data_IF_070751813097
#
_entry.id   IF_070751813097
#
_cell.length_a   1.000
_cell.length_b   1.000
_cell.length_c   1.000
_cell.angle_alpha   90.00
_cell.angle_beta   90.00
_cell.angle_gamma   90.00
#
_symmetry.space_group_name_H-M   'P 1'
#
loop_
_entity.id
_entity.type
_entity.pdbx_description
1 polymer ?
#
# COMPACT_ATOMS: atom_id res chain seq x y z
N UNK A 1 -2.70 17.28 11.48
CA UNK A 1 -1.65 17.25 11.46
C UNK A 1 -1.66 15.88 12.01
N UNK A 2 -1.77 15.02 12.89
CA UNK A 2 -1.57 13.17 12.56
C UNK A 2 -2.17 12.76 11.58
N UNK A 3 -3.17 12.84 10.73
CA UNK A 3 -3.77 12.27 10.12
C UNK A 3 -2.71 12.37 8.43
N UNK A 4 -2.39 13.83 8.62
CA UNK A 4 -1.04 13.47 7.34
C UNK A 4 0.29 12.62 7.33
N UNK A 5 0.74 12.61 9.11
CA UNK A 5 1.75 11.78 9.46
C UNK A 5 1.38 10.42 8.95
N UNK A 6 0.31 9.57 9.63
CA UNK A 6 0.11 8.69 9.13
C UNK A 6 0.00 8.13 7.85
N UNK A 7 -0.86 9.19 6.85
CA UNK A 7 -0.75 8.92 5.40
C UNK A 7 0.30 8.84 5.02
N UNK A 8 1.05 9.52 5.15
CA UNK A 8 2.71 9.23 5.18
C UNK A 8 3.44 8.37 4.99
N UNK A 9 3.16 7.48 6.35
CA UNK A 9 4.14 6.43 6.91
C UNK A 9 3.41 5.35 5.94
N UNK A 10 2.09 5.22 5.84
CA UNK A 10 1.54 4.31 4.94
C UNK A 10 1.71 4.13 3.53
N UNK A 11 2.05 5.49 3.18
CA UNK A 11 2.71 5.69 1.86
C UNK A 11 3.75 5.06 1.55
N UNK A 12 5.03 5.39 2.50
CA UNK A 12 6.36 5.31 2.31
C UNK A 12 6.41 3.54 2.81
N UNK A 13 5.41 2.89 3.53
CA UNK A 13 5.44 1.37 3.37
C UNK A 13 5.21 0.56 2.19
N UNK A 14 4.05 0.93 1.86
CA UNK A 14 3.72 0.50 0.82
C UNK A 14 4.44 0.20 -0.82
N UNK A 15 5.11 2.01 -1.22
CA UNK A 15 6.34 1.80 -1.52
C UNK A 15 7.59 0.96 -1.36
N UNK A 16 8.11 0.73 -0.33
CA UNK A 16 8.82 -0.16 -0.10
C UNK A 16 8.52 -1.30 -0.10
N UNK A 17 7.11 -1.42 0.23
CA UNK A 17 6.84 -3.71 -0.54
C UNK A 17 6.74 -3.53 -1.86
N UNK A 18 6.50 -2.35 -2.93
CA UNK A 18 6.42 -2.23 -4.05
C UNK A 18 7.58 -2.84 -4.50
N UNK A 19 8.52 -1.82 -3.99
CA UNK A 19 10.04 -2.14 -4.55
C UNK A 19 10.72 -3.24 -4.14
N UNK A 20 10.35 -3.73 -2.80
CA UNK A 20 11.22 -5.28 -2.14
C UNK A 20 10.64 -6.16 -3.20
N UNK A 21 9.32 -6.25 -3.47
CA UNK A 21 8.59 -7.87 -4.33
C UNK A 21 9.15 -7.35 -5.83
N UNK A 22 9.39 -6.21 -6.41
CA UNK A 22 10.07 -6.02 -7.86
C UNK A 22 11.55 -6.05 -7.62
N UNK A 23 12.38 -5.81 -6.83
CA UNK A 23 13.72 -6.40 -6.72
C UNK A 23 13.77 -7.98 -6.45
N UNK A 24 13.18 -8.53 -6.27
CA UNK A 24 12.74 -10.20 -6.34
C UNK A 24 12.53 -10.49 -7.25
N UNK A 25 11.48 -10.21 -7.78
CA UNK A 25 11.19 -10.58 -9.39
C UNK A 25 11.78 -10.32 -10.29
N UNK A 26 12.95 -9.06 -10.15
CA UNK A 26 13.97 -8.73 -11.15
C UNK A 26 15.34 -9.93 -10.86
N UNK A 27 15.24 -10.05 -9.42
CA UNK A 27 16.40 -11.19 -9.29
C UNK A 27 16.48 -12.59 -9.96
N UNK A 28 14.93 -13.06 -9.87
CA UNK A 28 14.87 -14.51 -10.44
C UNK A 28 14.70 -14.13 -11.64
N UNK A 29 14.31 -13.47 -12.43
CA UNK A 29 14.40 -13.45 -13.73
C UNK A 29 16.07 -13.35 -14.46
N UNK A 30 16.88 -12.32 -13.56
CA UNK A 30 18.24 -12.38 -14.11
C UNK A 30 18.96 -13.47 -13.63
N UNK A 31 18.64 -14.40 -12.32
CA UNK A 31 19.27 -15.48 -11.97
C UNK A 31 18.82 -16.27 -11.72
N UNK A 32 17.86 -17.04 -12.52
CA UNK A 32 17.36 -18.74 -12.70
C UNK A 32 17.99 -19.45 -11.41
N UNK A 33 19.64 -19.42 -11.43
CA UNK A 33 19.70 -20.64 -11.05
C UNK A 33 20.53 -20.37 -9.70
N UNK A 34 20.70 -19.46 -9.14
CA UNK A 34 20.93 -18.73 -8.22
C UNK A 34 20.92 -18.63 -6.44
N UNK A 35 19.23 -18.33 -6.45
CA UNK A 35 18.40 -18.94 -5.56
C UNK A 35 17.65 -19.31 -4.69
N UNK A 36 18.08 -20.66 -4.41
CA UNK A 36 16.97 -21.42 -3.77
C UNK A 36 16.67 -22.21 -4.51
N UNK A 37 17.05 -23.30 -5.48
CA UNK A 37 15.97 -24.62 -5.95
C UNK A 37 15.10 -24.19 -5.94
N UNK A 38 13.88 -23.36 -6.32
CA UNK A 38 13.06 -23.75 -6.06
C UNK A 38 12.29 -24.18 -7.70
N UNK A 39 11.91 -25.40 -7.26
CA UNK A 39 11.62 -26.26 -8.26
C UNK A 39 10.43 -25.50 -10.19
N UNK A 40 10.17 -23.89 -9.27
CA UNK A 40 9.14 -23.34 -10.23
C UNK A 40 9.45 -22.04 -10.19
N UNK A 41 10.53 -21.72 -10.77
CA UNK A 41 10.44 -19.99 -11.38
C UNK A 41 9.49 -19.30 -11.84
N UNK A 42 8.93 -20.23 -12.18
CA UNK A 42 7.50 -18.95 -13.09
C UNK A 42 6.92 -18.31 -11.79
N UNK A 43 6.34 -19.66 -11.24
CA UNK A 43 5.17 -20.01 -10.09
C UNK A 43 5.82 -18.57 -9.05
N UNK A 44 7.09 -18.53 -8.76
CA UNK A 44 7.36 -17.77 -7.80
C UNK A 44 7.48 -15.64 -8.44
N UNK A 45 8.05 -15.96 -9.78
CA UNK A 45 7.69 -14.41 -10.05
C UNK A 45 6.21 -14.29 -10.38
N UNK A 46 5.10 -14.73 -10.78
CA UNK A 46 3.59 -14.65 -10.30
C UNK A 46 3.65 -14.21 -8.79
N UNK A 47 3.79 -14.84 -8.30
CA UNK A 47 3.75 -14.44 -6.48
C UNK A 47 4.04 -13.22 -6.31
N UNK A 48 5.24 -12.71 -6.61
CA UNK A 48 6.35 -11.61 -6.45
C UNK A 48 5.18 -10.57 -7.54
N UNK A 49 5.02 -10.81 -8.57
CA UNK A 49 3.97 -10.00 -9.40
C UNK A 49 2.29 -9.57 -8.69
N UNK A 50 1.82 -10.86 -8.62
CA UNK A 50 0.67 -10.85 -7.48
C UNK A 50 0.78 -9.77 -6.23
N UNK A 51 1.84 -9.68 -5.55
CA UNK A 51 2.27 -8.82 -4.14
C UNK A 51 2.57 -7.56 -4.80
N UNK A 52 3.08 -7.14 -5.92
CA UNK A 52 3.16 -5.96 -6.64
C UNK A 52 2.03 -5.31 -6.52
N UNK A 53 0.80 -5.57 -7.74
CA UNK A 53 -0.42 -5.52 -7.66
C UNK A 53 -1.38 -4.98 -6.63
N UNK A 54 -0.92 -5.77 -5.41
CA UNK A 54 -1.55 -5.72 -4.43
C UNK A 54 -1.48 -4.36 -3.34
N UNK A 55 0.00 -4.49 -3.48
CA UNK A 55 0.25 -2.94 -2.67
C UNK A 55 0.21 -1.61 -3.64
N UNK A 56 0.05 -1.95 -5.13
CA UNK A 56 -0.38 -0.99 -6.09
C UNK A 56 -1.61 -0.49 -5.82
N UNK A 57 -2.18 -1.42 -5.52
CA UNK A 57 -4.06 -1.08 -5.36
C UNK A 57 -4.31 -0.55 -4.01
N UNK A 58 -3.91 -0.91 -2.93
CA UNK A 58 -3.58 -0.54 -1.34
C UNK A 58 -3.23 1.38 -1.96
N UNK A 59 -1.95 1.02 -2.51
CA UNK A 59 -1.15 2.65 -2.54
C UNK A 59 -2.12 3.44 -3.25
N UNK A 60 -2.97 3.27 -4.16
CA UNK A 60 -3.96 4.06 -5.01
C UNK A 60 -5.25 4.08 -4.13
N UNK A 61 -5.40 3.18 -3.33
CA UNK A 61 -6.43 3.22 -2.72
C UNK A 61 -6.60 4.45 -1.69
N UNK A 62 -5.48 4.28 -0.46
CA UNK A 62 -4.92 5.26 0.47
C UNK A 62 -4.82 6.74 -0.22
N UNK A 63 -4.69 6.87 -1.71
CA UNK A 63 -4.69 8.46 -2.09
C UNK A 63 -6.04 8.80 -2.20
N UNK A 64 -6.74 7.83 -2.40
CA UNK A 64 -8.66 8.54 -2.83
C UNK A 64 -9.09 9.31 -1.43
N UNK A 65 -8.68 8.34 -0.75
CA UNK A 65 -8.98 8.76 0.60
C UNK A 65 -9.54 10.42 1.35
N UNK A 66 -8.33 10.85 0.72
CA UNK A 66 -7.86 12.46 0.40
C UNK A 66 -8.95 13.16 0.02
N UNK A 67 -9.26 12.87 -1.36
CA UNK A 67 -10.25 13.82 -2.02
C UNK A 67 -11.97 13.99 -1.79
N UNK A 68 -12.21 12.98 -0.85
CA UNK A 68 -13.83 13.39 -0.22
C UNK A 68 -13.98 13.63 1.19
N UNK A 69 -12.77 13.92 1.90
CA UNK A 69 -13.17 14.16 2.87
C UNK A 69 -13.23 15.56 3.93
N UNK A 70 -14.33 16.20 3.57
CA UNK A 70 -14.91 17.62 3.91
C UNK A 70 -15.39 17.36 5.84
N UNK A 71 -14.04 17.99 6.34
CA UNK A 71 -13.98 17.44 7.86
C UNK A 71 -15.07 18.69 8.70
N UNK A 72 -15.37 19.83 7.75
CA UNK A 72 -16.43 20.74 8.68
C UNK A 72 -17.83 20.34 8.96
N UNK A 73 -18.10 19.14 8.62
CA UNK A 73 -19.58 18.86 9.10
C UNK A 73 -19.94 18.32 10.14
N UNK A 74 -19.05 17.16 10.49
CA UNK A 74 -19.24 16.60 11.77
C UNK A 74 -19.18 17.22 13.35
N UNK A 75 -18.52 18.42 13.24
CA UNK A 75 -18.09 18.92 14.56
C UNK A 75 -19.17 19.35 14.96
N UNK A 76 -20.30 20.60 13.58
CA UNK A 76 -21.31 21.32 14.52
C UNK A 76 -22.66 20.90 14.32
N UNK A 77 -22.85 19.54 14.43
CA UNK A 77 -24.45 19.16 14.72
C UNK A 77 -23.98 18.64 15.90
N UNK A 78 -23.06 18.36 16.71
CA UNK A 78 -23.59 17.31 18.19
C UNK A 78 -22.81 18.06 18.91
N UNK A 79 -22.47 19.34 19.03
CA UNK A 79 -23.07 20.42 19.95
C UNK A 79 -23.95 21.60 20.16
N UNK A 80 -24.83 21.24 19.22
CA UNK A 80 -26.20 22.64 19.05
C UNK A 80 -27.14 21.24 20.09
N UNK A 81 -27.05 20.16 20.17
CA UNK A 81 -28.46 19.45 20.80
C UNK A 81 -28.06 19.37 22.40
N UNK A 82 -27.37 19.69 23.14
CA UNK A 82 -26.94 19.45 24.51
C UNK A 82 -27.44 20.84 24.89
N UNK A 83 -28.38 21.25 25.46
CA UNK A 83 -29.22 22.22 26.23
C UNK A 83 -29.72 21.30 27.33
N UNK A 84 -29.44 20.80 28.36
CA UNK A 84 -29.68 20.87 29.40
C UNK A 84 -28.69 21.33 30.42
#
# INVERSE_FOLDING_TARGET
MAYNVIKEHMEKYLEGQIAKHTINAQVFIKNPVGVAEHPDTIATIEEELGKISEYKDKLAALNAIGYDYHEEELYKDRWQKSEW
#
